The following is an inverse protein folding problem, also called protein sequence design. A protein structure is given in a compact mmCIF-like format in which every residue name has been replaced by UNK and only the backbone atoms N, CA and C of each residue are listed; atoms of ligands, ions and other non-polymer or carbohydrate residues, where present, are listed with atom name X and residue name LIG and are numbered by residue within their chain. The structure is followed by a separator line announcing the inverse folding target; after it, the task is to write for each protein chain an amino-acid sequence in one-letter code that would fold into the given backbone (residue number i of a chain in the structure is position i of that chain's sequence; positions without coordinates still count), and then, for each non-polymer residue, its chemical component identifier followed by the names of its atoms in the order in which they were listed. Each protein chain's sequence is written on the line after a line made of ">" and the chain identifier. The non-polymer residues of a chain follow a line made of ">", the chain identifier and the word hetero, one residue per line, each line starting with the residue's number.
data_IF_050700140398
#
_entry.id   IF_050700140398
#
_cell.length_a   1.000
_cell.length_b   1.000
_cell.length_c   1.000
_cell.angle_alpha   90.00
_cell.angle_beta   90.00
_cell.angle_gamma   90.00
#
_symmetry.space_group_name_H-M   'P 1'
#
loop_
_entity.id
_entity.type
_entity.pdbx_description
1 polymer ?
#
# COMPACT_ATOMS: atom_id res chain seq x y z
N UNK A 1 -5.38 -12.10 7.67
CA UNK A 1 -7.08 -10.87 7.59
C UNK A 1 -7.96 -11.26 7.76
N UNK A 2 -9.33 -10.96 8.15
CA UNK A 2 -10.47 -11.54 7.32
C UNK A 2 -10.45 -10.68 6.09
N UNK A 3 -11.28 -11.39 4.94
CA UNK A 3 -11.08 -10.63 3.58
C UNK A 3 -11.87 -8.93 3.80
N UNK A 4 -12.43 -8.83 4.69
CA UNK A 4 -13.03 -7.25 5.22
C UNK A 4 -12.25 -6.31 5.60
N UNK A 5 -11.24 -6.90 5.69
CA UNK A 5 -9.81 -5.98 6.81
C UNK A 5 -9.11 -5.15 5.28
N UNK A 6 -8.44 -6.50 4.44
CA UNK A 6 -7.95 -5.98 3.20
C UNK A 6 -8.61 -4.84 2.48
N UNK A 7 -9.87 -5.39 2.52
CA UNK A 7 -10.87 -4.14 1.10
C UNK A 7 -11.12 -3.17 2.04
N UNK A 8 -11.66 -2.73 3.39
CA UNK A 8 -11.38 -1.76 4.21
C UNK A 8 -10.09 -1.07 4.17
N UNK A 9 -8.53 -1.55 4.14
CA UNK A 9 -7.30 -0.68 4.01
C UNK A 9 -6.96 -0.73 2.80
N UNK A 10 -7.35 -1.46 1.36
CA UNK A 10 -8.16 -0.80 0.08
C UNK A 10 -8.47 0.32 -0.28
N UNK A 11 -9.74 0.47 0.73
CA UNK A 11 -10.55 1.74 0.26
C UNK A 11 -9.91 2.98 0.71
N UNK A 12 -9.16 2.68 2.15
CA UNK A 12 -8.45 3.81 3.13
C UNK A 12 -7.18 4.66 2.26
N UNK A 13 -6.08 3.55 1.38
CA UNK A 13 -4.72 3.62 1.40
C UNK A 13 -5.41 4.11 -0.28
N UNK A 14 -6.74 3.81 -0.80
CA UNK A 14 -7.10 4.56 -2.02
C UNK A 14 -7.76 5.69 -1.85
N UNK A 15 -8.27 6.31 -0.72
CA UNK A 15 -8.43 7.46 -0.43
C UNK A 15 -7.55 8.58 -0.09
N UNK A 16 -6.39 8.27 0.84
CA UNK A 16 -5.27 8.65 1.13
C UNK A 16 -4.77 8.91 -0.32
N UNK A 17 -4.31 8.24 -1.45
CA UNK A 17 -3.89 8.53 -1.97
C UNK A 17 -4.66 9.78 -3.26
N UNK A 18 -5.98 9.11 -3.13
CA UNK A 18 -6.61 10.68 -3.47
C UNK A 18 -6.75 12.13 -3.06
N UNK A 19 -6.60 11.92 -1.83
CA UNK A 19 -6.08 13.49 -1.29
C UNK A 19 -5.16 13.79 -1.45
N UNK A 20 -3.26 13.17 -1.54
CA UNK A 20 -2.47 13.97 -1.55
C UNK A 20 -2.39 13.84 -3.32
N UNK A 21 -3.26 13.84 -4.40
CA UNK A 21 -3.00 14.08 -5.32
C UNK A 21 -4.33 15.12 -5.49
N UNK A 22 -5.21 15.49 -4.69
CA UNK A 22 -6.44 16.86 -4.81
C UNK A 22 -5.95 17.85 -3.86
N UNK A 23 -5.31 17.59 -2.95
CA UNK A 23 -4.56 18.73 -2.00
C UNK A 23 -3.54 19.00 -2.41
N UNK A 24 -2.57 18.77 -2.75
CA UNK A 24 -1.04 19.03 -2.77
C UNK A 24 -1.23 19.83 -4.25
N UNK A 25 -1.48 21.08 -4.64
CA UNK A 25 -1.03 21.64 -6.51
C UNK A 25 0.28 21.51 -6.38
N UNK A 26 0.64 20.22 -6.83
CA UNK A 26 2.42 19.88 -7.00
C UNK A 26 2.52 20.40 -8.31
N UNK A 27 4.14 20.80 -8.44
CA UNK A 27 4.67 21.32 -9.81
C UNK A 27 4.79 20.02 -10.78
N UNK A 28 5.04 20.04 -11.39
CA UNK A 28 4.40 18.70 -12.33
C UNK A 28 5.97 17.54 -12.58
N UNK A 29 6.84 18.59 -12.45
CA UNK A 29 8.32 17.34 -11.61
C UNK A 29 7.75 16.76 -10.54
N UNK A 30 7.23 17.46 -9.68
CA UNK A 30 7.39 16.99 -7.91
C UNK A 30 5.97 15.75 -7.63
N UNK A 31 5.28 16.40 -8.58
CA UNK A 31 4.30 15.42 -8.97
C UNK A 31 3.96 13.70 -9.30
N UNK A 32 4.51 13.68 -10.81
CA UNK A 32 5.51 12.54 -11.10
C UNK A 32 6.37 12.23 -9.79
N UNK A 33 7.27 12.54 -9.44
CA UNK A 33 7.96 11.59 -8.43
C UNK A 33 7.05 11.11 -6.97
N UNK A 34 6.15 12.09 -6.50
CA UNK A 34 5.44 11.71 -5.43
C UNK A 34 4.10 10.39 -5.89
N UNK A 35 3.71 10.58 -7.03
CA UNK A 35 2.78 9.72 -7.30
C UNK A 35 3.32 8.54 -7.27
N UNK A 36 4.97 8.10 -8.58
CA UNK A 36 5.44 6.97 -8.30
C UNK A 36 6.01 6.09 -6.75
N UNK A 37 6.17 7.12 -6.24
CA UNK A 37 6.88 6.71 -4.50
C UNK A 37 5.99 6.31 -4.59
N UNK A 38 4.47 6.95 -3.93
CA UNK A 38 3.41 6.43 -3.21
C UNK A 38 2.78 4.82 -3.94
N UNK A 39 2.41 4.83 -5.41
CA UNK A 39 2.26 3.59 -6.31
C UNK A 39 3.17 2.56 -5.80
N UNK A 40 4.48 3.03 -5.81
CA UNK A 40 5.78 2.05 -4.99
C UNK A 40 5.25 1.53 -3.47
N UNK A 41 4.78 2.82 -2.61
CA UNK A 41 4.63 2.07 -1.60
C UNK A 41 3.49 1.35 -1.52
N UNK A 42 2.20 1.27 -2.40
CA UNK A 42 1.32 0.84 -2.20
C UNK A 42 0.91 -0.85 -2.67
N UNK A 43 2.42 -0.54 -3.63
CA UNK A 43 2.80 -2.51 -4.26
C UNK A 43 3.06 -3.20 -3.19
N UNK A 44 4.52 -2.15 -2.39
CA UNK A 44 5.03 -2.94 -1.33
C UNK A 44 4.10 -3.32 -0.03
N UNK A 45 3.23 -2.61 -0.03
CA UNK A 45 2.34 -2.59 0.93
C UNK A 45 1.11 -3.90 0.78
N UNK A 46 0.93 -4.08 -0.11
CA UNK A 46 0.37 -5.23 -1.39
C UNK A 46 1.00 -6.58 -0.63
N UNK A 47 1.95 -6.14 -1.20
CA UNK A 47 2.71 -7.73 -1.38
C UNK A 47 2.97 -8.20 0.09
N UNK A 48 3.03 -7.45 1.29
CA UNK A 48 3.00 -7.78 2.49
C UNK A 48 1.54 -8.06 3.30
N UNK A 49 0.58 -7.61 2.70
CA UNK A 49 -0.94 -7.53 3.05
C UNK A 49 -1.56 -8.84 2.58
N UNK A 50 -0.87 -9.33 1.20
CA UNK A 50 -1.32 -10.29 0.58
C UNK A 50 -1.08 -11.57 1.34
N UNK A 51 -0.18 -11.54 2.10
CA UNK A 51 0.88 -12.19 3.56
C UNK A 51 2.13 -13.56 2.63
N UNK A 52 2.58 -12.91 1.32
CA UNK A 52 4.24 -13.35 0.97
C UNK A 52 4.84 -13.40 2.21
N UNK A 53 4.53 -12.77 2.93
CA UNK A 53 5.94 -12.22 3.91
C UNK A 53 5.14 -12.61 5.15
N UNK A 54 3.75 -13.30 5.42
CA UNK A 54 3.22 -13.53 6.38
C UNK A 54 2.84 -15.50 6.10
N UNK A 55 2.69 -16.03 4.84
CA UNK A 55 3.16 -17.44 4.80
C UNK A 55 4.65 -17.63 5.24
N UNK A 56 5.38 -16.40 5.00
CA UNK A 56 7.23 -17.14 5.84
C UNK A 56 7.38 -17.19 7.16
N UNK A 57 6.26 -16.51 7.87
CA UNK A 57 6.11 -16.41 9.40
C UNK A 57 5.58 -17.17 9.95
N UNK A 58 4.55 -18.24 9.45
CA UNK A 58 3.76 -19.42 9.77
C UNK A 58 4.68 -20.89 9.29
N UNK A 59 5.99 -20.45 8.65
CA UNK A 59 6.65 -22.05 8.62
C UNK A 59 7.87 -20.93 9.56
N UNK A 60 8.06 -21.76 10.80
CA UNK A 60 8.81 -21.99 12.09
C UNK A 60 9.67 -23.49 11.37
N UNK A 61 10.19 -23.32 11.16
CA UNK A 61 11.74 -24.12 11.12
C UNK A 61 12.36 -24.05 12.23
N UNK A 62 11.59 -24.43 12.86
CA UNK A 62 12.13 -24.94 14.47
C UNK A 62 11.38 -26.21 15.79
N UNK A 63 11.52 -27.40 14.81
CA UNK A 63 10.50 -28.26 15.73
C UNK A 63 11.68 -29.35 15.39
#
# INVERSE_FOLDING_TARGET
>A
MPLINLVVTLIVVGVLLWLVNTYIPMDRKIKSILNAVIVIAVILWLLTAFGVLDGLRGVTVGG
#
